data_IF_747376162309
#
_entry.id   IF_747376162309
#
_cell.length_a   1.000
_cell.length_b   1.000
_cell.length_c   1.000
_cell.angle_alpha   90.00
_cell.angle_beta   90.00
_cell.angle_gamma   90.00
#
_symmetry.space_group_name_H-M   'P 1'
#
loop_
_entity.id
_entity.type
_entity.pdbx_description
1 polymer ?
#
# COMPACT_ATOMS: atom_id res chain seq x y z
N UNK A 1 -9.31 -6.26 13.42
CA UNK A 1 -9.42 -5.68 14.48
C UNK A 1 -8.73 -4.72 15.19
N UNK A 2 -7.16 -5.07 14.87
CA UNK A 2 -5.92 -4.63 15.47
C UNK A 2 -5.91 -3.12 14.77
N UNK A 3 -5.66 -3.46 13.51
CA UNK A 3 -5.90 -2.36 12.27
C UNK A 3 -6.86 -0.96 12.38
N UNK A 4 -7.65 -1.26 12.56
CA UNK A 4 -9.36 -0.53 13.26
C UNK A 4 -8.67 0.50 14.52
N UNK A 5 -8.28 -0.48 15.52
CA UNK A 5 -8.13 -0.21 17.21
C UNK A 5 -6.67 0.84 16.95
N UNK A 6 -5.83 0.63 16.19
CA UNK A 6 -4.38 0.94 15.73
C UNK A 6 -5.13 2.65 15.30
N UNK A 7 -5.98 3.01 14.18
CA UNK A 7 -6.59 3.91 13.69
C UNK A 7 -7.60 4.55 14.67
N UNK A 8 -8.49 4.08 15.23
CA UNK A 8 -9.21 4.76 16.66
C UNK A 8 -7.99 5.83 17.67
N UNK A 9 -6.83 4.77 17.85
CA UNK A 9 -5.95 5.44 18.94
C UNK A 9 -5.45 6.37 18.26
N UNK A 10 -4.81 6.51 17.17
CA UNK A 10 -3.85 7.31 16.76
C UNK A 10 -4.82 8.40 15.49
N UNK A 11 -5.60 8.34 15.50
CA UNK A 11 -6.25 9.39 14.68
C UNK A 11 -8.34 9.25 14.73
N UNK A 12 -7.77 9.27 16.38
CA UNK A 12 -9.71 9.50 17.16
C UNK A 12 -10.38 10.37 16.22
N UNK A 13 -9.79 11.59 15.52
CA UNK A 13 -10.64 12.56 15.34
C UNK A 13 -11.16 12.27 14.04
N UNK A 14 -10.85 11.43 13.32
CA UNK A 14 -11.73 11.10 12.02
C UNK A 14 -13.00 10.21 12.31
N UNK A 15 -12.80 9.25 13.33
CA UNK A 15 -13.45 8.31 14.14
C UNK A 15 -14.96 9.40 14.64
N UNK A 16 -14.90 10.86 15.33
CA UNK A 16 -15.59 11.34 16.17
C UNK A 16 -16.53 12.08 14.65
N UNK A 17 -15.84 12.57 13.55
CA UNK A 17 -16.67 12.80 12.07
C UNK A 17 -17.11 11.95 11.60
N UNK A 18 -16.98 10.79 11.60
CA UNK A 18 -17.76 9.31 10.87
C UNK A 18 -19.19 9.42 12.06
N UNK A 19 -18.61 9.34 13.43
CA UNK A 19 -19.84 8.97 14.54
C UNK A 19 -21.14 10.39 14.66
N UNK A 20 -20.12 11.46 14.47
CA UNK A 20 -20.84 13.11 14.67
C UNK A 20 -22.16 12.44 12.64
N UNK A 21 -21.09 12.53 11.49
CA UNK A 21 -22.09 11.99 10.53
C UNK A 21 -23.48 10.91 10.77
N UNK A 22 -22.95 10.30 11.64
CA UNK A 22 -24.33 8.64 11.87
C UNK A 22 -25.47 9.70 12.49
N UNK A 23 -24.95 10.19 13.74
CA UNK A 23 -25.80 10.87 14.38
C UNK A 23 -26.74 12.11 14.33
N UNK A 24 -26.55 13.26 12.59
CA UNK A 24 -26.69 13.67 11.74
C UNK A 24 -28.16 13.19 11.35
N UNK A 25 -27.26 12.64 10.32
CA UNK A 25 -28.14 11.20 9.39
C UNK A 25 -29.67 10.98 10.16
N UNK A 26 -29.62 10.88 11.29
CA UNK A 26 -31.18 10.35 12.15
C UNK A 26 -31.68 11.51 11.90
N UNK A 27 -31.35 12.93 11.82
CA UNK A 27 -32.10 14.40 12.03
C UNK A 27 -32.52 14.61 10.58
N UNK A 28 -31.54 14.47 9.13
CA UNK A 28 -31.69 14.70 7.88
C UNK A 28 -31.40 13.67 7.04
N UNK A 29 -32.49 12.93 6.62
CA UNK A 29 -31.87 11.73 5.66
C UNK A 29 -32.65 12.25 4.49
N UNK A 30 -31.45 12.25 3.68
CA UNK A 30 -31.92 12.47 2.02
C UNK A 30 -31.19 11.38 1.64
N UNK A 31 -31.80 10.66 0.66
CA UNK A 31 -31.15 9.39 -0.22
C UNK A 31 -29.93 9.55 -0.45
N UNK A 32 -29.13 11.01 -0.93
CA UNK A 32 -27.61 11.55 -1.59
C UNK A 32 -26.91 10.92 -0.08
N UNK A 33 -27.48 11.59 1.29
CA UNK A 33 -26.72 11.61 1.97
C UNK A 33 -26.56 10.37 2.61
N UNK A 34 -27.35 9.35 2.67
CA UNK A 34 -27.40 7.84 2.64
C UNK A 34 -26.96 7.34 1.83
N UNK A 35 -26.65 7.41 0.98
CA UNK A 35 -25.84 6.64 -0.34
C UNK A 35 -24.56 6.74 -0.22
N UNK A 36 -24.05 8.14 0.34
CA UNK A 36 -22.40 8.62 0.84
C UNK A 36 -22.13 7.80 1.89
N UNK A 37 -22.75 7.76 2.96
CA UNK A 37 -22.66 7.10 4.13
C UNK A 37 -23.00 5.39 3.95
N UNK A 38 -24.17 4.68 3.12
CA UNK A 38 -23.30 3.31 3.43
C UNK A 38 -22.04 2.91 2.87
N UNK A 39 -21.64 4.04 1.37
CA UNK A 39 -20.61 3.96 1.25
C UNK A 39 -19.29 3.58 1.83
N UNK A 40 -19.58 4.33 2.80
CA UNK A 40 -18.11 4.57 3.81
C UNK A 40 -18.24 3.41 4.57
N UNK A 41 -19.50 2.44 5.26
CA UNK A 41 -19.84 1.74 5.84
C UNK A 41 -19.35 0.13 5.30
N UNK A 42 -19.59 0.15 3.84
CA UNK A 42 -19.40 -0.55 2.88
C UNK A 42 -17.24 -0.98 2.85
N UNK A 43 -17.32 0.39 2.77
CA UNK A 43 -15.98 0.53 2.71
C UNK A 43 -15.15 0.04 4.08
N UNK A 44 -15.18 0.85 5.25
CA UNK A 44 -14.66 0.51 6.57
C UNK A 44 -15.06 -1.14 6.75
N UNK A 45 -16.34 -1.49 6.14
CA UNK A 45 -16.46 -3.16 6.32
C UNK A 45 -15.43 -3.94 5.58
N UNK A 46 -14.91 -3.53 4.29
CA UNK A 46 -13.74 -4.63 3.32
C UNK A 46 -12.64 -3.83 4.06
N UNK A 47 -12.40 -2.83 4.48
CA UNK A 47 -10.91 -2.73 5.67
C UNK A 47 -11.06 -3.93 6.50
N UNK A 48 -12.19 -3.72 7.76
CA UNK A 48 -12.08 -4.33 8.81
C UNK A 48 -11.86 -6.02 8.00
N UNK A 49 -12.70 -6.42 7.55
CA UNK A 49 -13.04 -7.94 6.84
C UNK A 49 -11.19 -8.21 6.18
N UNK A 50 -11.32 -7.97 5.78
CA UNK A 50 -10.18 -7.91 4.41
C UNK A 50 -8.93 -6.87 4.41
N UNK A 51 -8.86 -5.67 3.63
CA UNK A 51 -7.65 -4.96 2.98
C UNK A 51 -6.64 -4.42 4.41
N UNK A 52 -7.09 -4.26 5.83
CA UNK A 52 -6.30 -4.40 6.48
C UNK A 52 -5.16 -4.77 6.79
N UNK A 53 -5.23 -6.21 6.30
CA UNK A 53 -4.08 -7.34 6.11
C UNK A 53 -2.67 -7.53 5.32
N UNK A 54 -3.47 -6.14 3.68
CA UNK A 54 -2.50 -6.07 2.93
C UNK A 54 -1.55 -4.68 3.09
N UNK A 55 -1.57 -4.38 4.43
CA UNK A 55 -1.25 -3.24 4.83
C UNK A 55 -0.42 -3.01 6.37
N UNK A 56 1.14 -2.98 6.48
CA UNK A 56 1.17 -2.06 7.99
C UNK A 56 1.49 -0.44 8.30
N UNK A 57 0.85 0.21 7.07
CA UNK A 57 0.98 1.61 7.05
C UNK A 57 -0.10 2.06 7.79
N UNK A 58 -0.18 2.61 9.14
CA UNK A 58 -1.03 3.15 10.01
C UNK A 58 -2.40 4.16 9.25
N UNK A 59 -3.43 4.53 8.96
CA UNK A 59 -4.46 5.02 9.02
C UNK A 59 -4.35 5.34 7.88
N UNK A 60 -3.63 4.68 6.54
CA UNK A 60 -4.32 4.89 5.00
C UNK A 60 -5.51 4.52 4.25
N UNK A 61 -5.73 3.45 5.20
CA UNK A 61 -7.02 3.09 4.66
C UNK A 61 -8.56 4.45 4.56
N UNK A 62 -8.09 4.47 5.72
CA UNK A 62 -9.12 5.14 6.79
C UNK A 62 -9.03 6.68 5.85
N UNK A 63 -8.43 6.67 5.64
CA UNK A 63 -8.20 8.62 4.60
C UNK A 63 -9.52 8.74 3.84
N UNK A 64 -9.72 7.74 2.93
CA UNK A 64 -10.94 7.75 2.28
C UNK A 64 -12.42 7.81 2.64
N UNK A 65 -12.64 7.02 3.94
CA UNK A 65 -13.66 7.19 4.88
C UNK A 65 -13.79 8.91 5.65
N UNK A 66 -12.45 8.81 6.11
CA UNK A 66 -12.56 10.40 6.43
C UNK A 66 -13.02 11.49 5.91
N UNK A 67 -12.12 11.46 4.37
CA UNK A 67 -12.64 12.23 3.03
C UNK A 67 -14.26 12.64 3.19
N UNK A 68 -14.95 11.12 2.76
CA UNK A 68 -16.18 11.27 2.22
C UNK A 68 -16.86 11.86 3.42
N UNK A 69 -16.82 11.29 4.37
CA UNK A 69 -17.36 11.97 5.76
C UNK A 69 -17.41 13.49 6.17
N UNK A 70 -16.11 14.22 5.58
CA UNK A 70 -15.89 15.63 6.05
C UNK A 70 -16.69 16.34 5.01
N UNK A 71 -16.75 15.49 3.58
CA UNK A 71 -17.62 15.93 2.69
C UNK A 71 -19.43 16.13 3.13
N UNK A 72 -20.04 15.06 3.66
CA UNK A 72 -21.05 14.51 4.20
C UNK A 72 -21.26 15.19 5.23
N UNK A 73 -20.42 15.60 6.02
CA UNK A 73 -20.69 16.87 7.15
C UNK A 73 -20.72 18.02 6.87
N UNK A 74 -20.22 18.54 5.90
CA UNK A 74 -20.78 19.92 5.28
C UNK A 74 -21.85 19.95 4.69
N UNK A 75 -22.48 18.92 3.76
CA UNK A 75 -23.69 18.76 3.28
C UNK A 75 -24.79 18.66 4.85
N UNK A 76 -24.68 18.50 5.73
CA UNK A 76 -25.46 17.64 6.97
C UNK A 76 -25.70 19.33 7.70
N UNK A 77 -24.67 20.08 7.78
CA UNK A 77 -24.52 21.53 8.63
C UNK A 77 -25.12 22.91 8.09
N UNK A 78 -26.57 22.53 8.36
CA UNK A 78 -27.29 23.49 8.07
C UNK A 78 -27.02 24.92 8.97
N UNK A 79 -26.42 24.83 10.18
CA UNK A 79 -26.09 25.76 10.64
C UNK A 79 -24.96 26.93 11.06
N UNK A 80 -25.15 27.65 10.55
CA UNK A 80 -23.34 28.59 10.33
C UNK A 80 -22.57 28.28 11.39
N UNK A 81 -23.40 29.01 12.87
CA UNK A 81 -22.35 28.89 13.82
C UNK A 81 -22.09 27.58 14.38
N UNK A 82 -22.84 26.31 14.28
CA UNK A 82 -22.12 25.14 14.66
C UNK A 82 -21.16 25.12 13.66
N UNK A 83 -21.09 25.10 12.84
CA UNK A 83 -20.31 25.19 11.33
C UNK A 83 -19.02 25.31 11.88
N UNK A 84 -19.08 27.13 12.39
CA UNK A 84 -18.00 27.79 13.05
C UNK A 84 -17.62 27.27 14.45
N UNK A 85 -18.12 26.89 15.29
CA UNK A 85 -18.03 26.22 16.47
C UNK A 85 -16.91 24.77 16.14
N UNK A 86 -17.34 23.98 14.84
CA UNK A 86 -16.66 22.57 14.32
C UNK A 86 -15.27 22.93 14.50
N UNK A 87 -15.73 23.95 12.98
CA UNK A 87 -14.20 24.38 12.30
C UNK A 87 -13.17 25.11 13.23
N UNK A 88 -13.52 25.25 14.46
CA UNK A 88 -12.40 26.19 15.50
C UNK A 88 -11.79 24.97 16.09
N UNK A 89 -12.61 24.22 16.78
CA UNK A 89 -12.44 22.56 17.36
C UNK A 89 -11.58 21.61 16.50
N UNK A 90 -11.44 21.39 15.09
CA UNK A 90 -10.98 20.57 14.43
C UNK A 90 -9.50 21.85 14.23
N UNK A 91 -9.59 22.86 13.89
CA UNK A 91 -7.99 23.53 13.44
C UNK A 91 -7.52 23.71 15.10
N UNK A 92 -8.57 23.94 16.19
CA UNK A 92 -7.46 23.56 17.53
C UNK A 92 -6.86 22.22 17.51
N UNK A 93 -7.49 21.20 17.48
CA UNK A 93 -7.02 19.89 17.45
C UNK A 93 -5.81 19.43 16.90
N UNK A 94 -6.38 19.66 15.43
CA UNK A 94 -4.54 19.83 14.27
C UNK A 94 -3.54 20.64 14.90
N UNK A 95 -3.84 21.65 15.30
CA UNK A 95 -2.18 22.58 16.20
C UNK A 95 -2.05 21.72 17.17
N UNK A 96 -2.58 21.44 18.04
CA UNK A 96 -2.84 20.11 19.91
C UNK A 96 -2.15 19.14 19.02
N UNK A 97 -2.52 18.42 18.39
CA UNK A 97 -2.23 16.72 18.11
C UNK A 97 -0.89 16.52 17.73
N UNK A 98 -0.14 15.85 18.09
CA UNK A 98 1.46 15.56 17.85
C UNK A 98 1.46 15.38 16.53
N UNK A 99 1.03 14.16 16.31
CA UNK A 99 0.83 13.69 14.63
C UNK A 99 0.30 14.57 13.80
N UNK A 100 -0.03 15.90 13.47
CA UNK A 100 -0.75 16.32 12.85
C UNK A 100 0.06 16.75 11.41
N UNK A 101 -0.56 16.97 10.27
CA UNK A 101 -0.05 17.44 9.17
C UNK A 101 0.81 18.53 9.31
N UNK A 102 0.84 19.65 9.88
CA UNK A 102 0.85 20.90 10.12
C UNK A 102 2.40 20.94 10.94
N UNK A 103 2.45 19.62 11.65
CA UNK A 103 3.80 19.46 12.08
C UNK A 103 5.08 18.71 11.78
N UNK A 104 4.04 18.15 10.55
CA UNK A 104 5.31 16.80 9.59
C UNK A 104 6.79 17.65 8.89
N UNK A 105 7.52 17.31 9.62
CA UNK A 105 9.20 17.62 9.45
C UNK A 105 9.64 18.63 10.62
N UNK A 106 8.73 18.72 11.33
CA UNK A 106 9.13 19.32 12.45
C UNK A 106 9.55 18.78 13.75
N UNK A 107 10.26 18.87 14.61
CA UNK A 107 10.97 18.79 16.26
C UNK A 107 9.64 18.33 16.87
N UNK A 108 7.68 19.25 16.38
CA UNK A 108 7.16 18.90 17.07
C UNK A 108 5.83 17.92 16.59
N UNK A 109 6.68 16.99 15.81
CA UNK A 109 6.05 16.06 15.22
C UNK A 109 6.26 14.16 16.07
N UNK A 110 5.90 14.25 17.03
CA UNK A 110 5.50 12.94 17.28
C UNK A 110 4.82 11.44 17.20
N UNK A 111 5.22 10.93 16.72
CA UNK A 111 4.54 9.87 16.19
C UNK A 111 4.24 8.82 16.98
N UNK A 112 3.11 8.19 17.02
CA UNK A 112 3.12 6.77 17.64
C UNK A 112 4.12 6.15 18.24
N UNK A 113 3.72 5.14 18.80
CA UNK A 113 4.69 3.68 18.94
C UNK A 113 4.65 3.16 17.89
N UNK A 114 5.74 2.92 17.13
CA UNK A 114 6.06 2.10 15.43
C UNK A 114 6.41 0.71 16.43
N UNK A 115 5.99 -0.21 15.51
CA UNK A 115 6.22 -1.68 15.11
C UNK A 115 6.30 -2.42 14.28
N UNK A 116 6.25 -3.60 13.93
CA UNK A 116 6.68 -4.44 12.38
C UNK A 116 5.35 -4.56 11.77
N UNK A 117 4.25 -4.21 12.76
CA UNK A 117 2.18 -4.66 12.00
C UNK A 117 2.01 -2.82 11.34
N UNK A 118 2.39 -2.19 12.52
CA UNK A 118 2.27 -0.95 11.92
C UNK A 118 2.72 0.67 12.27
N UNK A 119 3.27 0.77 11.06
CA UNK A 119 4.29 2.35 11.32
C UNK A 119 3.68 3.56 10.27
N UNK A 120 3.99 4.55 10.72
CA UNK A 120 3.69 6.25 10.45
C UNK A 120 4.63 5.99 9.49
N UNK A 121 4.32 5.86 7.79
CA UNK A 121 5.29 6.27 7.09
C UNK A 121 5.56 7.48 7.07
N UNK A 122 5.04 8.75 7.59
CA UNK A 122 5.32 9.89 7.07
C UNK A 122 6.73 10.20 7.89
N UNK A 123 6.60 9.98 9.71
CA UNK A 123 7.47 9.89 9.90
C UNK A 123 9.02 9.39 9.37
N UNK A 124 8.88 7.96 9.38
CA UNK A 124 10.18 7.09 8.40
C UNK A 124 10.41 7.93 7.41
N UNK A 125 10.01 8.78 6.20
CA UNK A 125 10.38 8.91 4.63
C UNK A 125 11.13 10.27 5.40
N UNK A 126 10.78 11.00 6.43
CA UNK A 126 11.00 12.41 6.99
C UNK A 126 12.71 12.10 7.35
N UNK A 127 12.51 11.04 8.30
CA UNK A 127 13.62 10.67 9.39
C UNK A 127 14.85 9.56 8.19
N UNK A 128 14.58 9.14 7.32
CA UNK A 128 15.62 8.41 6.82
C UNK A 128 16.10 9.11 5.08
N UNK A 129 15.64 10.69 5.05
CA UNK A 129 15.88 11.86 4.24
C UNK A 129 15.36 11.31 2.73
N UNK A 130 14.08 10.82 2.81
CA UNK A 130 13.58 10.91 1.68
C UNK A 130 12.28 11.91 1.34
N UNK A 131 11.99 12.48 2.03
CA UNK A 131 10.94 13.31 2.32
C UNK A 131 10.78 14.57 1.25
N UNK A 132 10.16 15.90 1.11
CA UNK A 132 10.55 16.52 0.04
C UNK A 132 11.38 17.78 1.08
N UNK A 133 10.81 18.01 2.32
CA UNK A 133 10.98 18.66 3.49
C UNK A 133 12.61 18.97 4.02
N UNK A 134 13.41 17.31 3.73
CA UNK A 134 14.66 17.31 3.70
C UNK A 134 15.48 17.76 2.42
N UNK A 135 14.47 18.02 1.35
CA UNK A 135 15.82 18.33 0.21
C UNK A 135 16.12 19.71 0.61
N UNK A 136 17.86 19.83 -0.34
CA UNK A 136 18.73 21.07 0.32
C UNK A 136 19.33 21.37 -0.87
N UNK A 137 19.60 22.75 -1.90
CA UNK A 137 20.51 22.94 -2.67
C UNK A 137 21.69 21.60 -2.42
N UNK A 138 22.04 21.26 -3.82
CA UNK A 138 22.96 20.56 -4.54
C UNK A 138 22.98 19.17 -3.40
N UNK A 139 22.51 18.86 -2.49
CA UNK A 139 22.06 17.53 -2.05
C UNK A 139 21.31 16.45 -2.96
N UNK A 140 21.39 15.01 -3.30
CA UNK A 140 20.68 14.04 -3.97
C UNK A 140 19.81 13.85 -3.07
N UNK A 141 18.27 13.45 -4.05
CA UNK A 141 17.23 12.94 -3.46
C UNK A 141 16.72 12.19 -4.04
N UNK A 142 16.13 11.39 -3.03
CA UNK A 142 16.06 10.58 -2.03
C UNK A 142 17.25 10.55 -1.43
N UNK A 143 17.92 11.02 -0.19
CA UNK A 143 18.89 10.76 0.56
C UNK A 143 18.79 9.66 1.37
N UNK A 144 18.39 8.84 0.70
CA UNK A 144 18.06 7.44 1.40
C UNK A 144 19.20 6.47 1.23
N UNK A 145 19.61 5.31 2.30
CA UNK A 145 20.57 4.16 2.02
C UNK A 145 19.64 3.33 0.87
N UNK A 146 18.77 2.91 0.94
CA UNK A 146 17.76 2.09 -0.41
C UNK A 146 18.55 2.50 -1.62
N UNK A 147 18.03 4.09 -1.71
CA UNK A 147 18.13 4.95 -3.40
C UNK A 147 20.06 4.40 -3.44
N UNK A 148 20.57 4.90 -2.20
CA UNK A 148 22.26 4.99 -2.65
C UNK A 148 22.62 3.13 -3.56
N UNK A 149 21.60 2.36 -2.54
CA UNK A 149 22.11 1.03 -3.07
C UNK A 149 21.74 0.45 -4.65
N UNK A 150 20.55 1.21 -5.02
CA UNK A 150 20.23 1.19 -6.17
C UNK A 150 20.69 1.79 -7.06
N UNK A 151 21.16 3.00 -7.21
CA UNK A 151 22.74 3.59 -7.92
C UNK A 151 24.01 2.40 -8.02
N UNK A 152 24.38 2.03 -6.82
CA UNK A 152 25.68 1.00 -6.28
C UNK A 152 25.33 -0.72 -7.61
N UNK A 153 23.72 -0.57 -7.51
CA UNK A 153 23.91 -1.89 -8.15
C UNK A 153 23.58 -1.55 -9.70
N UNK A 154 22.99 -0.27 -9.86
CA UNK A 154 23.02 -0.03 -11.49
C UNK A 154 24.24 0.49 -12.50
N UNK A 155 25.53 0.39 -11.29
CA UNK A 155 26.72 0.46 -11.84
C UNK A 155 27.55 -0.88 -11.95
N UNK A 156 27.45 -1.83 -11.44
CA UNK A 156 27.36 -3.38 -11.25
C UNK A 156 27.15 -4.27 -12.79
N UNK A 157 26.28 -3.13 -13.58
CA UNK A 157 25.23 -4.29 -15.00
C UNK A 157 24.98 -5.00 -14.97
N UNK A 158 24.09 -5.19 -13.80
CA UNK A 158 23.60 -7.02 -13.38
C UNK A 158 22.19 -6.82 -13.92
N UNK A 159 21.70 -8.25 -14.72
CA UNK A 159 20.37 -8.21 -15.67
C UNK A 159 19.62 -8.39 -14.48
N UNK A 160 19.70 -8.74 -13.44
CA UNK A 160 18.61 -9.59 -12.16
C UNK A 160 19.26 -9.09 -10.82
N UNK A 161 18.50 -9.23 -9.79
CA UNK A 161 18.70 -9.02 -8.63
C UNK A 161 17.29 -9.90 -7.87
N UNK A 162 17.88 -10.24 -6.57
CA UNK A 162 16.29 -11.01 -5.96
C UNK A 162 16.37 -9.81 -4.56
N UNK A 163 15.19 -9.17 -4.76
CA UNK A 163 14.60 -8.59 -3.16
C UNK A 163 15.11 -6.65 -3.59
N UNK A 164 15.34 -6.31 -2.56
CA UNK A 164 15.42 -4.73 -2.51
C UNK A 164 17.07 -5.10 -1.51
N UNK A 165 17.71 -4.12 -1.05
CA UNK A 165 18.64 -3.58 -0.17
C UNK A 165 19.29 -4.87 0.50
N UNK A 166 20.49 -5.41 0.08
CA UNK A 166 20.78 -6.50 0.60
C UNK A 166 20.24 -7.55 0.65
N UNK A 167 19.10 -7.31 -0.39
CA UNK A 167 18.40 -8.61 -0.36
C UNK A 167 16.92 -8.73 0.75
N UNK A 168 16.82 -7.22 1.01
CA UNK A 168 15.30 -7.73 2.13
C UNK A 168 14.39 -7.35 1.35
N UNK A 169 13.02 -6.91 1.89
CA UNK A 169 11.69 -6.99 1.39
C UNK A 169 11.66 -5.47 0.44
N UNK A 170 11.94 -4.53 0.67
CA UNK A 170 11.34 -3.25 0.02
C UNK A 170 12.44 -3.11 -0.62
N UNK A 171 11.87 -3.06 -1.93
CA UNK A 171 12.06 -2.39 -3.61
C UNK A 171 11.88 -1.17 -4.37
N UNK A 172 11.14 -0.66 -3.46
CA UNK A 172 10.61 1.17 -3.90
C UNK A 172 11.86 1.69 -4.73
N UNK A 173 12.51 2.47 -3.39
CA UNK A 173 13.62 3.59 -3.84
C UNK A 173 14.47 2.71 -4.51
N UNK A 174 14.86 1.23 -4.25
CA UNK A 174 15.81 0.55 -4.94
C UNK A 174 15.81 0.74 -6.62
N UNK A 175 14.61 -0.27 -6.72
CA UNK A 175 14.15 -0.28 -8.22
C UNK A 175 14.07 0.46 -8.83
N UNK A 176 13.84 1.79 -8.24
CA UNK A 176 13.62 2.88 -8.52
C UNK A 176 15.26 3.55 -9.06
N UNK A 177 16.27 3.61 -8.50
CA UNK A 177 17.75 4.10 -8.84
C UNK A 177 18.17 2.96 -9.60
N UNK A 178 18.10 1.61 -9.06
CA UNK A 178 18.66 0.55 -10.22
C UNK A 178 18.58 1.01 -11.16
N UNK A 179 17.41 1.40 -11.88
CA UNK A 179 16.93 1.66 -13.37
C UNK A 179 16.01 0.49 -13.88
N UNK A 180 15.98 0.93 -15.20
CA UNK A 180 15.17 -0.08 -15.95
C UNK A 180 15.54 -1.23 -16.46
N UNK A 181 16.75 -1.58 -16.83
CA UNK A 181 17.72 -2.51 -17.38
C UNK A 181 17.76 -3.60 -15.89
N UNK A 182 17.80 -3.46 -15.11
CA UNK A 182 17.42 -4.49 -13.82
C UNK A 182 15.90 -5.18 -13.59
N UNK A 183 16.19 -6.66 -13.97
CA UNK A 183 14.98 -7.08 -13.54
C UNK A 183 14.96 -7.20 -11.49
N UNK A 184 13.99 -7.41 -11.22
CA UNK A 184 13.83 -7.60 -9.62
C UNK A 184 13.02 -8.62 -9.46
N UNK A 185 13.03 -9.61 -8.95
CA UNK A 185 12.91 -10.84 -8.20
C UNK A 185 11.97 -9.90 -6.81
N UNK A 186 11.04 -9.64 -6.67
CA UNK A 186 10.28 -9.58 -5.77
C UNK A 186 9.86 -10.44 -4.85
N UNK A 187 10.40 -11.12 -3.68
CA UNK A 187 10.24 -12.04 -2.97
C UNK A 187 9.21 -11.77 -2.07
N UNK A 188 8.30 -10.89 -2.20
CA UNK A 188 7.01 -10.82 -1.39
C UNK A 188 6.01 -10.47 -2.55
N UNK A 189 6.11 -10.49 -3.78
CA UNK A 189 5.07 -10.65 -4.63
C UNK A 189 4.29 -9.62 -4.95
N UNK A 190 4.49 -8.20 -4.51
CA UNK A 190 4.19 -6.78 -4.55
C UNK A 190 3.69 -6.52 -5.91
N UNK A 191 5.28 -6.86 -6.94
CA UNK A 191 5.42 -6.42 -8.23
C UNK A 191 6.06 -7.18 -8.78
N UNK A 192 5.79 -8.10 -8.63
CA UNK A 192 6.55 -9.80 -9.19
C UNK A 192 5.31 -10.40 -10.03
N UNK A 193 5.25 -10.82 -11.41
CA UNK A 193 3.77 -11.00 -11.66
C UNK A 193 3.40 -12.37 -11.36
N UNK A 194 4.54 -13.45 -11.35
CA UNK A 194 4.52 -14.67 -11.33
C UNK A 194 4.14 -14.75 -9.87
N UNK A 195 5.24 -14.10 -9.04
CA UNK A 195 5.11 -14.49 -7.45
C UNK A 195 4.02 -14.06 -6.87
N UNK A 196 3.21 -12.72 -7.23
CA UNK A 196 2.29 -12.39 -7.20
C UNK A 196 0.70 -13.24 -6.71
N UNK A 197 0.95 -14.43 -7.72
CA UNK A 197 0.02 -15.70 -7.70
C UNK A 197 0.08 -16.90 -7.14
N UNK A 198 1.46 -17.06 -6.73
CA UNK A 198 1.81 -18.39 -5.95
C UNK A 198 1.32 -18.05 -4.51
N UNK A 199 1.11 -19.35 -3.69
CA UNK A 199 0.43 -19.21 -2.55
C UNK A 199 1.90 -18.69 -1.51
N UNK A 200 1.68 -17.82 -0.32
CA UNK A 200 2.39 -17.50 0.58
C UNK A 200 3.09 -18.34 1.41
N UNK A 201 4.56 -18.55 1.44
CA UNK A 201 4.54 -19.20 2.78
C UNK A 201 4.19 -19.21 3.77
N UNK A 202 3.96 -20.16 4.91
CA UNK A 202 2.85 -19.72 5.85
C UNK A 202 3.99 -19.96 7.15
N UNK A 203 4.39 -18.83 7.75
CA UNK A 203 5.91 -18.71 8.75
C UNK A 203 4.79 -20.07 9.96
N UNK A 204 5.96 -20.45 10.61
CA UNK A 204 5.87 -21.35 11.71
C UNK A 204 4.87 -20.53 12.94
N UNK A 205 5.07 -19.05 13.10
CA UNK A 205 4.34 -18.57 14.20
C UNK A 205 3.75 -17.42 13.22
N UNK A 206 2.34 -17.16 14.06
CA UNK A 206 1.38 -16.10 13.51
C UNK A 206 2.14 -14.96 13.78
N UNK A 207 3.17 -14.73 14.72
CA UNK A 207 3.98 -13.15 14.77
C UNK A 207 4.97 -13.12 13.83
N UNK A 208 5.18 -13.87 12.68
CA UNK A 208 6.27 -13.88 11.91
C UNK A 208 5.40 -13.34 10.63
N UNK A 209 4.13 -13.02 10.84
CA UNK A 209 3.42 -12.47 9.20
C UNK A 209 3.62 -10.55 9.54
N UNK A 210 3.75 -10.93 8.75
CA UNK A 210 4.02 -8.95 8.41
C UNK A 210 2.86 -8.79 7.15
N UNK A 211 1.94 -7.60 7.84
CA UNK A 211 0.95 -7.40 7.06
C UNK A 211 1.42 -6.51 5.72
N UNK A 212 0.99 -7.12 4.09
CA UNK A 212 1.40 -6.93 2.87
C UNK A 212 2.47 -7.41 2.57
N UNK A 213 3.32 -8.04 3.19
CA UNK A 213 4.75 -8.38 3.36
C UNK A 213 4.89 -10.08 3.42
N UNK A 214 4.18 -10.51 2.15
CA UNK A 214 4.06 -12.46 2.12
C UNK A 214 4.91 -12.82 1.42
N UNK A 215 5.98 -13.37 1.66
CA UNK A 215 6.72 -14.50 1.07
C UNK A 215 6.57 -15.08 0.33
N UNK A 216 7.38 -15.49 -0.97
CA UNK A 216 6.71 -16.42 -1.73
C UNK A 216 8.08 -17.41 -2.10
N UNK A 217 7.71 -18.74 -2.67
CA UNK A 217 8.78 -19.43 -3.15
C UNK A 217 9.12 -19.28 -4.27
N UNK A 218 10.19 -18.79 -4.61
CA UNK A 218 10.77 -18.86 -6.23
C UNK A 218 11.26 -20.20 -6.81
N UNK A 219 10.22 -20.07 -7.71
CA UNK A 219 10.51 -21.12 -7.85
C UNK A 219 11.88 -21.85 -9.14
N UNK A 220 11.92 -22.85 -8.97
CA UNK A 220 13.23 -22.97 -9.84
C UNK A 220 13.43 -22.83 -11.28
N UNK A 221 14.18 -22.55 -11.93
CA UNK A 221 14.37 -21.76 -12.94
C UNK A 221 13.79 -20.10 -13.29
N UNK A 222 13.08 -19.69 -12.61
CA UNK A 222 12.55 -18.46 -12.63
C UNK A 222 13.36 -17.71 -12.69
N UNK A 223 14.06 -17.34 -11.89
CA UNK A 223 15.56 -16.84 -12.29
C UNK A 223 15.87 -16.84 -13.69
N UNK A 224 16.42 -18.20 -13.98
CA UNK A 224 17.67 -17.66 -15.38
C UNK A 224 16.06 -17.85 -16.75
N UNK A 225 15.05 -17.62 -16.57
CA UNK A 225 13.81 -17.54 -17.44
C UNK A 225 13.73 -15.84 -17.75
N UNK A 226 14.07 -15.34 -16.57
CA UNK A 226 14.24 -13.50 -16.58
C UNK A 226 15.12 -13.48 -17.72
N UNK A 227 16.21 -14.10 -17.21
CA UNK A 227 17.47 -13.91 -17.84
C UNK A 227 17.59 -14.28 -19.14
N UNK A 228 17.51 -15.70 -19.72
CA UNK A 228 17.02 -15.59 -20.87
C UNK A 228 15.91 -15.24 -21.66
N UNK A 229 15.50 -15.16 -20.93
CA UNK A 229 13.86 -14.34 -21.67
C UNK A 229 13.23 -15.61 -22.45
N UNK A 230 13.32 -16.64 -21.81
CA UNK A 230 12.82 -18.05 -22.18
C UNK A 230 12.54 -18.71 -21.05
N UNK A 231 10.93 -19.66 -20.79
CA UNK A 231 10.67 -20.23 -19.55
C UNK A 231 11.36 -21.64 -19.69
N UNK A 232 11.95 -21.42 -18.35
CA UNK A 232 13.39 -22.31 -17.99
C UNK A 232 12.27 -23.36 -16.10
N UNK A 233 11.31 -22.58 -16.05
CA UNK A 233 11.13 -23.38 -14.71
C UNK A 233 11.04 -24.92 -14.46
N UNK A 234 10.84 -25.39 -13.84
CA UNK A 234 11.19 -26.83 -13.93
C UNK A 234 10.13 -27.69 -13.43
N UNK A 235 9.22 -27.16 -12.33
CA UNK A 235 7.49 -27.66 -11.82
C UNK A 235 6.72 -27.02 -13.37
N UNK A 236 5.74 -28.23 -14.03
CA UNK A 236 5.34 -28.27 -15.06
C UNK A 236 4.00 -27.28 -14.77
N UNK A 237 3.49 -27.49 -13.76
CA UNK A 237 2.22 -26.64 -13.70
C UNK A 237 2.56 -25.03 -13.48
N UNK A 238 4.00 -24.37 -12.66
CA UNK A 238 4.07 -23.36 -12.37
C UNK A 238 4.58 -22.60 -13.88
N UNK A 239 5.20 -23.76 -14.42
CA UNK A 239 5.99 -23.28 -16.23
C UNK A 239 4.96 -22.98 -17.02
N UNK A 240 3.57 -23.97 -16.97
CA UNK A 240 2.50 -23.64 -17.84
C UNK A 240 1.51 -21.89 -17.26
N UNK A 241 1.87 -22.07 -15.94
CA UNK A 241 1.32 -20.55 -15.49
C UNK A 241 2.00 -19.05 -15.93
N UNK A 242 3.40 -19.74 -15.82
CA UNK A 242 4.16 -18.08 -16.14
C UNK A 242 4.20 -18.19 -17.65
N UNK A 243 3.89 -19.20 -18.49
CA UNK A 243 3.50 -18.55 -20.07
C UNK A 243 2.30 -17.76 -20.41
N UNK A 244 1.23 -17.94 -19.54
CA UNK A 244 0.02 -17.94 -18.79
C UNK A 244 0.24 -15.91 -18.51
N UNK A 245 1.38 -15.75 -17.64
CA UNK A 245 2.02 -14.16 -17.44
C UNK A 245 2.91 -13.72 -17.98
N UNK A 246 3.12 -13.89 -19.13
CA UNK A 246 3.95 -13.98 -20.03
C UNK A 246 3.78 -13.43 -21.33
N UNK A 247 2.31 -13.72 -21.71
CA UNK A 247 1.38 -13.60 -22.18
C UNK A 247 0.77 -11.99 -21.49
N UNK A 248 0.65 -12.12 -20.75
CA UNK A 248 -0.06 -11.05 -19.79
C UNK A 248 0.97 -9.71 -20.29
N UNK A 249 2.17 -9.99 -19.93
CA UNK A 249 2.78 -8.74 -19.22
C UNK A 249 3.72 -8.77 -20.09
N UNK A 250 3.98 -9.14 -21.61
CA UNK A 250 5.17 -9.24 -22.96
C UNK A 250 4.55 -8.74 -23.82
N UNK A 251 3.00 -9.45 -24.60
CA UNK A 251 2.34 -9.03 -25.62
C UNK A 251 1.74 -7.72 -25.84
N UNK A 252 1.30 -7.10 -27.05
CA UNK A 252 1.10 -6.01 -27.20
C UNK A 252 -0.15 -5.45 -26.41
N UNK A 253 -0.38 -4.51 -26.01
CA UNK A 253 -1.29 -3.97 -24.97
C UNK A 253 -3.00 -4.47 -26.24
N UNK A 254 -3.18 -4.14 -27.24
CA UNK A 254 -3.95 -4.26 -27.99
C UNK A 254 -4.37 -5.38 -28.98
N UNK A 255 -3.66 -6.79 -27.93
CA UNK A 255 -3.57 -7.75 -28.72
C UNK A 255 -5.41 -8.98 -27.83
N UNK A 256 -5.76 -9.56 -28.94
CA UNK A 256 -7.19 -10.55 -28.59
C UNK A 256 -6.46 -11.57 -27.97
N UNK A 257 -5.25 -12.07 -28.11
CA UNK A 257 -4.84 -13.49 -27.37
C UNK A 257 -5.03 -12.75 -25.48
N UNK A 258 -3.91 -11.81 -25.47
CA UNK A 258 -4.08 -10.86 -24.69
C UNK A 258 -5.24 -10.99 -23.67
N UNK A 259 -6.30 -10.15 -23.99
CA UNK A 259 -7.55 -9.64 -24.04
C UNK A 259 -8.09 -11.06 -23.04
N UNK A 260 -8.30 -11.98 -23.92
CA UNK A 260 -9.10 -13.47 -24.04
C UNK A 260 -8.07 -14.00 -22.20
N UNK A 261 -6.83 -13.96 -22.79
CA UNK A 261 -6.18 -14.14 -21.27
C UNK A 261 -6.25 -13.59 -19.79
N UNK A 262 -6.05 -12.07 -20.38
CA UNK A 262 -7.28 -11.51 -19.08
C UNK A 262 -8.35 -11.44 -18.44
N UNK A 263 -9.51 -11.88 -19.45
CA UNK A 263 -10.69 -12.75 -18.47
C UNK A 263 -10.39 -14.13 -18.01
N UNK A 264 -9.96 -15.11 -18.93
CA UNK A 264 -9.78 -16.03 -18.43
C UNK A 264 -8.72 -15.78 -16.93
N UNK A 265 -7.94 -15.33 -16.92
CA UNK A 265 -6.99 -15.17 -15.75
C UNK A 265 -8.49 -14.75 -14.44
N UNK A 266 -9.01 -13.45 -15.02
CA UNK A 266 -9.65 -13.18 -13.58
C UNK A 266 -11.00 -13.57 -13.35
N UNK A 267 -11.51 -14.69 -14.41
CA UNK A 267 -12.38 -15.94 -13.88
C UNK A 267 -11.89 -17.09 -13.18
N UNK A 268 -10.65 -17.45 -12.89
CA UNK A 268 -9.58 -18.02 -12.54
C UNK A 268 -9.48 -19.33 -13.13
N UNK A 269 -9.69 -19.04 -14.69
CA UNK A 269 -9.60 -20.27 -15.41
C UNK A 269 -8.32 -21.36 -14.88
N UNK A 270 -7.46 -20.27 -15.07
CA UNK A 270 -5.80 -20.99 -14.42
C UNK A 270 -5.77 -21.28 -12.73
N UNK A 271 -6.47 -21.26 -12.51
CA UNK A 271 -6.13 -21.01 -10.88
C UNK A 271 -5.85 -22.68 -10.25
N UNK A 272 -6.35 -23.99 -11.52
CA UNK A 272 -5.70 -25.41 -10.75
C UNK A 272 -4.31 -25.41 -11.43
N UNK A 273 -3.29 -24.43 -11.91
CA UNK A 273 -1.88 -24.88 -12.03
C UNK A 273 -0.86 -23.95 -10.25
N UNK A 274 -2.34 -23.42 -9.87
CA UNK A 274 -1.10 -23.08 -8.96
C UNK A 274 -1.67 -23.08 -7.03
N UNK A 275 -3.00 -24.13 -7.05
CA UNK A 275 -3.35 -25.04 -5.91
C UNK A 275 -2.66 -26.27 -5.43
#
# INVERSE_FOLDING_TARGET
>A
MDYLMNSVSWDMSSHFILAGCAGLLIKERTPQNLTIFMGILLYMTFVVLSAASATHMSGRFFAVPFFMATVLLVTLLNNQRIGWFIGVMVSMYIIWHPISAVKFGSSLYHPYHQNSSYIDTKWFVVNEGAALVNWRPGKQMPDHAWYHEGERVKKLSQKLYIGGPGGAEPIGYFGFAAGHELYIIDKVGLSDPLLSKLPAIKPENIAQWKSGHFHRNIPEGYAESIINNRNMIQDEKIRQYYEVIRILTRNPIFNWSRLGTIWAMNTGQYNYLIK
#
